data_IF_613949384301
#
_entry.id   IF_613949384301
#
_cell.length_a   1.000
_cell.length_b   1.000
_cell.length_c   1.000
_cell.angle_alpha   90.00
_cell.angle_beta   90.00
_cell.angle_gamma   90.00
#
_symmetry.space_group_name_H-M   'P 1'
#
loop_
_entity.id
_entity.type
_entity.pdbx_description
1 polymer ?
#
# COMPACT_ATOMS: atom_id res chain seq x y z
N UNK A 1 13.56 -12.89 6.66
CA UNK A 1 13.18 -12.04 5.58
C UNK A 1 12.43 -12.52 4.22
N UNK A 2 12.89 -13.71 3.96
CA UNK A 2 13.00 -14.60 3.03
C UNK A 2 10.66 -14.39 2.35
N UNK A 3 10.44 -14.46 3.52
CA UNK A 3 9.14 -14.48 3.59
C UNK A 3 8.36 -13.32 3.05
N UNK A 4 9.05 -12.02 3.47
CA UNK A 4 8.51 -10.66 2.73
C UNK A 4 9.37 -10.61 1.78
N UNK A 5 10.40 -11.03 1.03
CA UNK A 5 10.28 -10.85 -0.25
C UNK A 5 9.85 -11.75 -1.15
N UNK A 6 8.98 -12.90 -1.13
CA UNK A 6 8.49 -13.62 -1.48
C UNK A 6 6.87 -13.22 -1.22
N UNK A 7 6.37 -12.05 -1.17
CA UNK A 7 5.06 -11.57 -1.61
C UNK A 7 4.80 -10.92 -2.44
N UNK A 8 3.71 -11.67 -2.92
CA UNK A 8 3.67 -11.70 -4.78
C UNK A 8 2.39 -10.27 -4.79
N UNK A 9 3.02 -9.38 -5.16
CA UNK A 9 1.85 -8.12 -5.30
C UNK A 9 1.32 -7.99 -6.61
N UNK A 10 0.01 -8.00 -6.81
CA UNK A 10 -0.47 -8.33 -8.04
C UNK A 10 -0.59 -6.55 -9.27
N UNK A 11 -0.25 -7.02 -10.14
CA UNK A 11 0.10 -6.07 -10.80
C UNK A 11 -1.29 -6.01 -11.34
N UNK A 12 -1.63 -3.98 -11.47
CA UNK A 12 -2.70 -3.38 -11.76
C UNK A 12 -3.42 -3.23 -10.92
N UNK A 13 -2.75 -3.56 -9.42
CA UNK A 13 -3.94 -3.40 -8.18
C UNK A 13 -3.96 -2.02 -7.65
N UNK A 14 -2.75 -1.39 -8.12
CA UNK A 14 -2.34 0.28 -8.09
C UNK A 14 -3.59 0.77 -8.47
N UNK A 15 -4.65 0.27 -9.59
CA UNK A 15 -5.37 1.05 -10.43
C UNK A 15 -6.84 1.28 -9.61
N UNK A 16 -7.26 0.34 -8.59
CA UNK A 16 -8.30 0.02 -7.32
C UNK A 16 -8.34 0.23 -5.73
N UNK A 17 -7.22 -0.46 -5.53
CA UNK A 17 -6.60 -0.39 -4.09
C UNK A 17 -5.24 0.15 -4.16
N UNK A 18 -4.68 1.23 -4.56
CA UNK A 18 -2.94 1.75 -4.54
C UNK A 18 -2.38 1.44 -2.94
N UNK A 19 -3.50 1.83 -1.94
CA UNK A 19 -2.69 1.55 -0.44
C UNK A 19 -2.35 -0.19 0.11
N UNK A 20 -2.97 -1.04 -0.79
CA UNK A 20 -2.91 -2.17 -0.70
C UNK A 20 -1.32 -2.84 -1.44
N UNK A 21 -1.74 -2.35 -2.47
CA UNK A 21 -0.38 -2.87 -3.66
C UNK A 21 0.94 -1.74 -3.15
N UNK A 22 0.78 -0.72 -3.21
CA UNK A 22 2.21 0.17 -2.88
C UNK A 22 2.66 -0.53 -1.46
N UNK A 23 1.76 -0.70 -0.05
CA UNK A 23 2.06 -2.02 1.17
C UNK A 23 2.74 -2.92 0.86
N UNK A 24 2.15 -4.38 -0.32
CA UNK A 24 3.37 -4.69 -0.59
C UNK A 24 4.27 -4.86 -1.62
N UNK A 25 4.32 -3.51 -2.44
CA UNK A 25 5.66 -3.62 -2.65
C UNK A 25 6.86 -2.68 -1.59
N UNK A 26 6.19 -2.17 -0.51
CA UNK A 26 6.68 -1.58 0.25
C UNK A 26 7.80 -3.22 1.38
N UNK A 27 6.55 -4.15 1.83
CA UNK A 27 6.80 -5.32 2.47
C UNK A 27 7.81 -6.03 1.34
N UNK A 28 8.30 -6.53 0.00
CA UNK A 28 8.72 -6.85 -0.55
C UNK A 28 10.08 -6.24 -0.68
N UNK A 29 10.04 -5.14 -0.74
CA UNK A 29 11.39 -3.97 -1.09
C UNK A 29 11.90 -4.34 0.44
N UNK A 30 11.07 -4.21 1.60
CA UNK A 30 11.94 -4.48 3.07
C UNK A 30 12.91 -5.88 3.07
N UNK A 31 11.88 -7.12 2.59
CA UNK A 31 12.25 -8.22 2.47
C UNK A 31 13.72 -8.12 1.96
N UNK A 32 13.54 -7.63 0.76
CA UNK A 32 14.97 -7.65 -0.46
C UNK A 32 16.01 -6.84 0.65
N UNK A 33 16.46 -6.06 1.47
CA UNK A 33 17.21 -5.28 2.14
C UNK A 33 17.23 -3.96 1.41
N UNK A 34 16.36 -3.78 0.29
CA UNK A 34 15.69 -2.58 -0.27
C UNK A 34 15.35 -1.65 0.78
N UNK A 35 15.84 -1.02 1.26
CA UNK A 35 15.17 -0.19 2.38
C UNK A 35 14.54 1.24 2.00
N UNK A 36 15.40 1.97 1.50
CA UNK A 36 15.06 3.15 0.45
C UNK A 36 13.96 2.76 -0.25
N UNK A 37 13.74 2.46 -0.99
CA UNK A 37 12.34 2.00 -1.56
C UNK A 37 11.01 1.11 -0.82
N UNK A 38 11.47 0.71 0.30
CA UNK A 38 10.56 0.25 1.21
C UNK A 38 9.79 1.33 2.10
N UNK A 39 10.96 2.82 2.23
CA UNK A 39 10.57 3.54 2.91
C UNK A 39 9.55 4.40 2.05
N UNK A 40 9.60 4.43 1.01
CA UNK A 40 8.97 5.42 -0.01
C UNK A 40 7.63 4.83 -0.53
N UNK A 41 7.67 3.38 -0.80
CA UNK A 41 6.30 2.75 -0.54
C UNK A 41 5.42 2.56 0.61
N UNK A 42 6.24 2.17 1.80
CA UNK A 42 5.23 2.70 2.82
C UNK A 42 4.65 4.36 2.78
N UNK A 43 5.52 5.30 2.67
CA UNK A 43 5.02 6.66 2.54
C UNK A 43 3.56 6.92 1.69
N UNK A 44 4.07 6.21 0.11
CA UNK A 44 3.35 6.18 -1.03
C UNK A 44 1.76 5.28 -0.80
N UNK A 45 1.96 4.15 0.41
CA UNK A 45 0.71 3.31 0.39
C UNK A 45 -0.30 3.83 1.97
N UNK A 46 1.16 4.89 2.60
CA UNK A 46 0.48 5.66 4.08
C UNK A 46 -0.72 6.70 3.07
N UNK A 47 -0.18 7.30 2.54
CA UNK A 47 -0.80 8.34 1.89
C UNK A 47 -2.39 8.13 0.77
N UNK A 48 -2.60 7.10 0.73
CA UNK A 48 -3.93 5.85 0.05
C UNK A 48 -4.62 5.54 1.31
N UNK A 49 -4.46 6.10 2.86
CA UNK A 49 -4.98 5.99 4.13
C UNK A 49 -4.38 4.21 4.16
N UNK A 50 -3.59 3.34 4.06
CA UNK A 50 -3.08 2.38 3.99
C UNK A 50 -3.05 2.67 5.88
N UNK A 51 -4.33 2.11 7.20
CA UNK A 51 -3.26 2.07 8.11
C UNK A 51 -2.18 1.22 8.28
N UNK A 52 -2.28 0.01 7.74
CA UNK A 52 -0.94 -1.04 8.13
C UNK A 52 0.09 -0.34 7.39
N UNK A 53 0.68 0.23 6.98
CA UNK A 53 1.79 1.21 6.26
C UNK A 53 2.01 2.11 7.39
N UNK A 54 0.57 2.85 7.83
CA UNK A 54 1.23 3.33 8.48
C UNK A 54 1.62 3.72 10.38
N UNK A 55 1.40 2.75 10.55
CA UNK A 55 1.75 1.42 11.81
C UNK A 55 3.41 1.27 11.42
N UNK A 56 3.23 0.70 10.56
CA UNK A 56 4.98 0.11 10.08
C UNK A 56 5.88 1.50 10.15
N UNK A 57 5.38 2.27 9.59
CA UNK A 57 5.99 3.61 9.63
C UNK A 57 6.49 4.35 10.63
N UNK A 58 5.42 3.94 11.94
CA UNK A 58 5.74 4.20 13.17
C UNK A 58 6.44 3.32 13.95
N UNK A 59 6.72 2.26 13.52
CA UNK A 59 7.81 1.39 14.13
C UNK A 59 8.87 2.04 13.52
N UNK A 60 9.15 1.52 12.27
CA UNK A 60 10.86 2.52 12.17
C UNK A 60 10.88 4.01 12.38
N UNK A 61 10.28 4.37 12.92
CA UNK A 61 10.38 5.30 13.10
C UNK A 61 10.81 5.42 15.21
N UNK A 62 10.41 4.45 15.49
CA UNK A 62 10.52 4.13 16.68
C UNK A 62 11.71 3.59 17.03
N UNK A 63 12.36 2.88 16.22
CA UNK A 63 13.51 1.60 16.34
C UNK A 63 14.41 2.22 15.58
N UNK A 64 14.28 3.40 15.25
CA UNK A 64 15.10 3.76 14.02
C UNK A 64 15.72 3.65 13.16
N UNK A 65 14.42 2.68 12.47
CA UNK A 65 15.07 1.33 11.32
C UNK A 65 15.39 2.83 9.60
N UNK A 66 16.72 2.68 9.42
CA UNK A 66 17.48 3.09 8.41
C UNK A 66 17.24 4.87 9.21
N UNK A 67 17.14 5.20 9.80
CA UNK A 67 17.26 6.97 10.47
C UNK A 67 17.41 6.73 11.68
N UNK A 68 17.43 7.61 11.99
CA UNK A 68 17.14 7.82 14.06
C UNK A 68 16.27 7.61 14.59
N UNK A 69 16.34 6.99 15.43
CA UNK A 69 15.34 7.24 16.41
C UNK A 69 14.75 8.32 16.63
N UNK A 70 13.12 8.20 16.70
CA UNK A 70 12.27 9.52 16.36
C UNK A 70 10.99 9.04 17.05
N UNK A 71 10.96 9.08 18.55
CA UNK A 71 9.68 8.94 19.31
C UNK A 71 8.68 9.67 18.77
N UNK A 72 8.66 11.07 18.63
CA UNK A 72 7.69 11.88 18.19
C UNK A 72 7.12 11.67 16.98
N UNK A 73 7.80 11.30 16.62
CA UNK A 73 7.31 10.98 15.07
C UNK A 73 6.59 9.74 14.85
N UNK A 74 7.41 8.37 15.33
CA UNK A 74 6.36 7.26 15.52
C UNK A 74 5.47 7.11 16.13
N UNK A 75 5.17 8.25 17.41
CA UNK A 75 3.67 9.17 17.83
C UNK A 75 2.82 9.50 16.88
N UNK A 76 3.28 10.03 15.84
CA UNK A 76 2.45 10.79 15.10
C UNK A 76 2.22 9.77 13.77
N UNK A 77 2.72 8.57 13.77
CA UNK A 77 2.01 7.53 12.64
C UNK A 77 1.28 6.87 13.26
N UNK A 78 1.46 6.21 14.93
CA UNK A 78 0.58 5.87 15.28
C UNK A 78 -0.52 6.36 15.09
N UNK A 79 -0.53 8.03 15.36
CA UNK A 79 -2.21 8.41 15.83
C UNK A 79 -2.51 8.35 14.34
N UNK A 80 -2.22 8.46 13.00
CA UNK A 80 -2.56 7.80 12.07
C UNK A 80 -2.92 7.04 11.72
N UNK A 81 -2.70 5.78 12.41
CA UNK A 81 -2.87 4.25 11.96
C UNK A 81 -4.10 3.88 12.75
N UNK A 82 -4.75 4.78 14.07
CA UNK A 82 -5.21 4.63 14.96
C UNK A 82 -6.55 5.46 14.59
N UNK A 83 -6.82 6.50 13.54
CA UNK A 83 -7.78 7.12 13.35
C UNK A 83 -9.16 6.13 13.33
N UNK A 84 -9.15 5.33 13.11
CA UNK A 84 -10.18 4.26 12.86
C UNK A 84 -10.21 3.27 14.06
N UNK A 85 -9.55 3.82 15.53
CA UNK A 85 -9.86 3.11 16.57
C UNK A 85 -10.11 1.31 16.93
N UNK A 86 -9.20 0.69 15.99
CA UNK A 86 -9.02 -0.99 15.54
C UNK A 86 -8.16 -1.02 16.58
N UNK A 87 -8.49 -1.61 17.69
CA UNK A 87 -7.59 -2.37 18.49
C UNK A 87 -5.85 -2.76 18.73
N UNK A 88 -5.81 -3.05 17.31
CA UNK A 88 -4.23 -3.10 16.69
C UNK A 88 -3.35 -2.03 16.84
N UNK A 89 -4.28 -0.96 16.41
CA UNK A 89 -3.83 0.27 15.73
C UNK A 89 -3.55 1.16 17.38
N UNK A 90 -4.67 0.85 17.80
CA UNK A 90 -4.98 1.78 19.09
C UNK A 90 -4.22 1.54 20.18
N UNK A 91 -3.84 0.41 20.33
CA UNK A 91 -3.20 -0.44 22.04
C UNK A 91 -1.36 0.46 21.25
N UNK A 92 -1.15 -0.01 20.61
CA UNK A 92 0.46 0.84 20.65
C UNK A 92 0.55 2.26 20.59
N UNK A 93 -0.46 2.94 20.04
CA UNK A 93 -0.44 4.90 20.34
C UNK A 93 -0.39 4.99 21.62
N UNK A 94 -1.60 4.20 22.32
CA UNK A 94 -1.75 4.50 23.90
C UNK A 94 -0.82 4.16 24.83
N UNK A 95 0.14 3.47 24.37
CA UNK A 95 1.52 2.80 24.69
C UNK A 95 2.48 3.93 25.54
N UNK A 96 2.61 4.36 23.76
CA UNK A 96 3.80 5.17 23.56
C UNK A 96 3.62 6.55 24.02
N UNK A 97 2.18 6.58 23.65
CA UNK A 97 1.40 8.59 24.33
C UNK A 97 2.16 8.44 25.88
N UNK A 98 1.63 7.16 26.79
CA UNK A 98 1.84 7.36 27.63
C UNK A 98 3.49 7.49 28.51
N UNK A 99 4.30 7.12 27.77
CA UNK A 99 5.65 7.39 27.79
C UNK A 99 6.43 8.16 27.23
N UNK A 100 5.94 9.11 26.40
CA UNK A 100 6.53 10.26 26.34
C UNK A 100 6.69 11.50 27.54
N UNK A 101 7.82 12.27 26.62
CA UNK A 101 7.61 13.64 28.03
C UNK A 101 6.67 14.96 27.23
N UNK A 102 6.00 15.66 28.12
CA UNK A 102 5.49 16.69 27.09
C UNK A 102 5.68 17.86 26.63
N UNK A 103 7.17 17.74 26.31
CA UNK A 103 8.06 18.34 25.54
C UNK A 103 8.06 17.46 24.02
N UNK A 104 8.14 16.12 24.04
CA UNK A 104 7.84 15.07 22.98
C UNK A 104 6.72 15.06 22.06
N UNK A 105 5.41 14.91 23.01
CA UNK A 105 3.78 15.11 23.31
C UNK A 105 3.77 16.30 21.93
N UNK A 106 4.27 17.50 22.33
CA UNK A 106 4.37 18.64 21.94
C UNK A 106 4.68 18.75 20.29
N UNK A 107 6.07 18.15 20.13
CA UNK A 107 6.56 17.73 18.87
C UNK A 107 5.99 16.78 17.85
N UNK A 108 5.16 15.39 18.68
CA UNK A 108 4.81 14.56 17.80
C UNK A 108 3.18 15.22 17.04
N UNK A 109 2.48 16.10 18.11
CA UNK A 109 1.43 17.35 17.65
C UNK A 109 1.58 17.85 16.12
N UNK A 110 2.44 18.33 16.30
CA UNK A 110 3.50 19.15 15.17
C UNK A 110 3.67 18.46 14.41
N UNK A 111 4.42 17.29 14.34
CA UNK A 111 4.26 16.42 13.17
C UNK A 111 2.99 15.66 12.69
N UNK A 112 1.96 15.39 14.02
CA UNK A 112 0.72 15.03 13.15
C UNK A 112 -0.20 15.90 12.61
N UNK A 113 0.04 17.31 13.01
CA UNK A 113 -0.79 18.50 12.37
C UNK A 113 -0.26 18.54 10.69
N UNK A 114 1.02 18.37 10.07
CA UNK A 114 2.14 18.64 9.11
C UNK A 114 1.19 17.30 8.15
N UNK A 115 0.95 16.01 9.28
CA UNK A 115 1.24 14.97 8.49
C UNK A 115 -0.16 14.38 7.70
N UNK A 116 -1.25 15.35 8.91
CA UNK A 116 -2.81 14.65 8.59
C UNK A 116 -3.37 15.47 6.93
N UNK A 117 -2.25 16.67 6.42
CA UNK A 117 -2.81 17.63 4.99
C UNK A 117 -2.35 16.06 4.03
N UNK A 118 -1.81 15.38 4.41
CA UNK A 118 -1.49 14.04 3.15
C UNK A 118 -2.37 12.73 3.63
N UNK A 119 -1.88 12.44 4.93
CA UNK A 119 -1.84 10.70 5.58
C UNK A 119 -3.78 10.77 6.18
N UNK A 120 -3.95 11.63 6.78
CA UNK A 120 -5.34 11.69 7.64
C UNK A 120 -6.24 11.08 6.65
N UNK A 121 -7.62 10.42 7.92
CA UNK A 121 -8.65 10.09 6.59
C UNK A 121 -9.35 10.70 5.86
N UNK A 122 -9.16 12.14 7.05
CA UNK A 122 -10.30 13.01 6.18
C UNK A 122 -9.88 13.53 4.99
N UNK A 123 -8.24 13.33 4.22
CA UNK A 123 -8.03 13.49 2.74
C UNK A 123 -7.85 12.24 2.08
N UNK A 124 -6.89 11.24 2.69
CA UNK A 124 -6.77 9.74 1.87
C UNK A 124 -7.72 9.26 1.89
N UNK A 125 -8.57 8.88 2.72
CA UNK A 125 -9.60 8.01 2.85
C UNK A 125 -10.72 8.40 1.54
N UNK A 126 -11.29 9.70 1.57
CA UNK A 126 -11.57 9.51 0.24
C UNK A 126 -11.39 9.44 -1.50
N UNK A 127 -10.03 10.15 -1.43
CA UNK A 127 -9.12 10.16 -2.50
C UNK A 127 -8.86 8.24 -2.90
N UNK A 128 -8.78 7.28 -1.81
CA UNK A 128 -8.96 6.14 -1.91
C UNK A 128 -10.10 5.91 -2.31
N UNK A 129 -10.85 5.80 -2.13
CA UNK A 129 -12.35 4.99 -2.29
C UNK A 129 -12.74 5.77 -3.78
N UNK A 130 -12.66 7.04 -4.28
CA UNK A 130 -12.66 7.79 -5.41
C UNK A 130 -11.96 6.73 -6.35
N UNK A 131 -10.49 6.98 -6.29
CA UNK A 131 -9.79 5.65 -7.19
C UNK A 131 -10.45 4.62 -7.42
N UNK A 132 -10.57 3.51 -6.21
CA UNK A 132 -11.49 2.46 -6.50
C UNK A 132 -13.10 2.24 -6.70
N UNK A 133 -13.35 3.73 -6.78
CA UNK A 133 -14.87 3.78 -7.35
C UNK A 133 -14.10 3.85 -8.88
N UNK A 134 -13.71 4.20 -9.25
CA UNK A 134 -13.23 4.66 -10.93
C UNK A 134 -12.44 3.35 -11.65
N UNK A 135 -11.83 3.12 -10.77
CA UNK A 135 -11.36 1.46 -11.22
C UNK A 135 -12.08 0.65 -11.43
N UNK A 136 -13.46 0.34 -10.46
CA UNK A 136 -14.73 -0.40 -10.61
C UNK A 136 -15.38 -0.45 -11.94
N UNK A 137 -15.22 0.86 -12.17
CA UNK A 137 -16.25 1.53 -13.10
C UNK A 137 -16.24 1.13 -14.56
N UNK A 138 -14.34 1.51 -14.68
CA UNK A 138 -13.32 1.16 -15.63
C UNK A 138 -13.69 -0.50 -16.00
N UNK A 139 -13.70 -1.63 -15.35
CA UNK A 139 -13.54 -2.73 -15.14
C UNK A 139 -15.12 -3.45 -15.78
N UNK A 140 -15.99 -2.37 -14.73
CA UNK A 140 -17.54 -3.21 -15.35
C UNK A 140 -17.88 -2.70 -16.94
N UNK A 141 -17.40 -1.70 -17.16
CA UNK A 141 -17.73 -1.08 -18.53
C UNK A 141 -16.90 -1.48 -19.61
N UNK A 142 -15.59 -2.56 -19.12
CA UNK A 142 -14.80 -3.47 -20.07
C UNK A 142 -15.64 -4.55 -20.53
N UNK A 143 -16.05 -5.07 -19.12
CA UNK A 143 -16.69 -6.55 -19.19
C UNK A 143 -18.30 -6.29 -20.07
N UNK A 144 -18.55 -5.20 -19.97
CA UNK A 144 -20.07 -5.06 -20.81
C UNK A 144 -19.70 -4.84 -22.21
N UNK A 145 -18.68 -4.29 -22.52
CA UNK A 145 -18.33 -4.20 -23.59
C UNK A 145 -17.72 -5.24 -24.38
N UNK A 146 -17.71 -6.65 -24.05
CA UNK A 146 -16.90 -7.83 -24.24
C UNK A 146 -15.26 -7.55 -24.91
N UNK A 147 -15.07 -6.41 -24.76
CA UNK A 147 -13.55 -6.00 -24.94
C UNK A 147 -12.70 -6.07 -23.25
N UNK A 148 -12.98 -7.58 -22.31
CA UNK A 148 -12.04 -7.91 -21.35
C UNK A 148 -10.55 -7.97 -21.38
N UNK A 149 -9.73 -6.99 -21.79
CA UNK A 149 -8.67 -7.02 -21.20
C UNK A 149 -8.21 -6.39 -19.99
N UNK A 150 -8.18 -7.44 -19.00
CA UNK A 150 -7.21 -6.42 -17.65
C UNK A 150 -6.17 -6.72 -18.18
N UNK A 151 -5.46 -5.41 -18.66
CA UNK A 151 -3.99 -5.16 -19.33
C UNK A 151 -3.65 -4.82 -17.64
N UNK A 152 -2.50 -5.66 -17.27
CA UNK A 152 -2.08 -5.74 -15.75
C UNK A 152 -2.32 -7.21 -15.07
N UNK A 153 -3.80 -7.50 -14.88
CA UNK A 153 -3.88 -9.06 -14.12
C UNK A 153 -3.40 -10.21 -14.70
N UNK A 154 -1.84 -10.34 -14.69
CA UNK A 154 -1.21 -11.60 -15.67
C UNK A 154 -1.06 -11.96 -13.89
N UNK A 155 -1.12 -13.44 -13.55
CA UNK A 155 -0.48 -14.49 -12.64
C UNK A 155 1.07 -14.11 -13.06
N UNK A 156 1.82 -13.85 -12.21
CA UNK A 156 2.90 -14.20 -12.60
C UNK A 156 3.85 -15.39 -12.56
N UNK A 157 2.98 -16.55 -12.13
CA UNK A 157 3.51 -17.82 -12.01
C UNK A 157 3.41 -18.58 -13.32
N UNK A 158 2.82 -17.52 -13.98
CA UNK A 158 2.93 -17.63 -15.73
C UNK A 158 3.83 -17.23 -16.41
N UNK A 159 4.48 -16.40 -16.16
CA UNK A 159 5.45 -15.68 -16.78
C UNK A 159 6.73 -15.72 -16.34
N UNK A 160 7.07 -16.87 -15.45
CA UNK A 160 8.29 -17.74 -14.77
C UNK A 160 8.60 -19.23 -15.85
N UNK A 161 8.12 -18.74 -16.88
CA UNK A 161 8.15 -19.89 -17.93
C UNK A 161 8.77 -19.97 -19.42
N UNK A 162 9.56 -18.64 -19.53
CA UNK A 162 10.70 -18.11 -20.66
C UNK A 162 11.61 -17.63 -20.68
N UNK A 163 12.60 -18.35 -21.18
CA UNK A 163 13.72 -17.32 -21.29
C UNK A 163 13.91 -16.15 -21.82
N UNK A 164 14.70 -15.44 -21.60
CA UNK A 164 15.00 -13.98 -22.38
C UNK A 164 13.91 -13.36 -23.25
N UNK A 165 13.30 -12.46 -23.13
CA UNK A 165 12.07 -11.97 -24.16
C UNK A 165 12.60 -10.70 -24.72
N UNK A 166 12.68 -11.08 -25.98
CA UNK A 166 12.77 -9.89 -26.62
C UNK A 166 11.57 -8.56 -26.57
N UNK A 167 11.92 -7.34 -27.11
CA UNK A 167 11.27 -6.60 -27.05
C UNK A 167 10.04 -6.93 -27.66
N UNK A 168 10.30 -7.36 -28.96
CA UNK A 168 9.06 -7.71 -30.28
C UNK A 168 8.24 -8.71 -29.79
N UNK A 169 8.58 -9.78 -28.49
CA UNK A 169 7.93 -10.57 -27.80
C UNK A 169 7.12 -10.31 -27.13
N UNK A 170 7.37 -8.83 -26.29
CA UNK A 170 6.20 -8.19 -25.03
C UNK A 170 5.69 -7.30 -26.43
N UNK A 171 5.48 -6.71 -27.35
CA UNK A 171 4.73 -6.40 -28.13
C UNK A 171 3.32 -6.90 -28.74
N UNK A 172 4.05 -7.98 -29.17
CA UNK A 172 2.71 -9.06 -29.76
C UNK A 172 2.00 -9.64 -28.64
N UNK A 173 2.29 -9.88 -27.89
CA UNK A 173 1.51 -10.55 -26.19
C UNK A 173 0.55 -9.48 -25.38
N UNK A 174 0.96 -8.10 -26.23
CA UNK A 174 -0.01 -6.64 -25.74
C UNK A 174 -1.36 -7.02 -26.55
N UNK A 175 -1.28 -7.66 -27.72
CA UNK A 175 -2.49 -7.62 -28.80
C UNK A 175 -2.80 -8.94 -29.00
N UNK A 176 -3.28 -9.63 -28.18
CA UNK A 176 -4.13 -10.83 -27.96
C UNK A 176 -5.11 -11.10 -26.81
N UNK A 177 -5.73 -10.78 -26.91
CA UNK A 177 -6.83 -10.72 -25.95
C UNK A 177 -7.97 -11.79 -25.61
N UNK A 178 -7.61 -12.97 -25.12
CA UNK A 178 -8.28 -14.03 -25.91
C UNK A 178 -9.55 -13.90 -24.74
N UNK A 179 -10.43 -13.85 -25.03
CA UNK A 179 -11.87 -13.87 -24.29
C UNK A 179 -11.79 -14.65 -23.49
N UNK A 180 -11.65 -14.91 -22.34
CA UNK A 180 -12.11 -16.01 -21.40
C UNK A 180 -13.43 -15.57 -20.26
N UNK A 181 -14.48 -16.25 -20.08
CA UNK A 181 -15.53 -16.19 -19.40
C UNK A 181 -14.77 -16.44 -17.90
N UNK A 182 -15.10 -15.03 -17.52
CA UNK A 182 -14.87 -14.91 -16.28
C UNK A 182 -16.25 -14.79 -15.21
N UNK A 183 -16.44 -16.12 -14.08
CA UNK A 183 -17.55 -16.77 -13.52
C UNK A 183 -17.05 -15.50 -12.10
N UNK A 184 -17.67 -14.32 -11.85
CA UNK A 184 -17.57 -13.84 -10.62
C UNK A 184 -18.46 -14.36 -9.62
N UNK A 185 -17.62 -15.16 -8.90
CA UNK A 185 -18.94 -15.71 -7.53
C UNK A 185 -18.69 -14.81 -6.57
N UNK A 186 -19.97 -14.16 -5.83
CA UNK A 186 -20.15 -13.33 -4.95
C UNK A 186 -19.95 -14.34 -3.90
N UNK A 187 -19.08 -13.81 -2.73
CA UNK A 187 -19.06 -14.38 -1.39
C UNK A 187 -20.02 -13.68 -0.57
N UNK A 188 -21.34 -14.52 -0.54
CA UNK A 188 -21.82 -13.98 0.37
C UNK A 188 -21.63 -14.17 2.05
#
# INVERSE_FOLDING_TARGET
>A
NDQLASAKCIFGMEKFLPGEYFYCLATQSYGENKHRYADKFFKEAASWASKPAQYVLGVMALNGDQQPVNRPLALAWFALASERHTPRFQAPYDELKGQLSPAELAKADDYLASMKKTYGDAVAAPRAEERYRDGTRRLIGAAASGTYCMEGLRDPSKLAGSGSMDADTVSAMTSSCVPSPVVVKYVD
#
